data_IF_231569623587
#
_entry.id   IF_231569623587
#
_cell.length_a   1.000
_cell.length_b   1.000
_cell.length_c   1.000
_cell.angle_alpha   90.00
_cell.angle_beta   90.00
_cell.angle_gamma   90.00
#
_symmetry.space_group_name_H-M   'P 1'
#
loop_
_entity.id
_entity.type
_entity.pdbx_description
1 polymer ?
#
# COMPACT_ATOMS: atom_id res chain seq x y z
N UNK A 1 3.71 -24.47 -1.29
CA UNK A 1 3.26 -23.25 -2.03
C UNK A 1 4.50 -22.09 -2.12
N UNK A 2 5.39 -21.31 -2.59
CA UNK A 2 6.25 -20.40 -2.80
C UNK A 2 5.20 -19.40 -2.70
N UNK A 3 5.49 -18.15 -2.01
CA UNK A 3 4.90 -16.43 -1.83
C UNK A 3 4.83 -15.88 -3.36
N UNK A 4 6.05 -16.40 -4.25
CA UNK A 4 6.09 -15.68 -6.07
C UNK A 4 4.68 -16.56 -6.44
N UNK A 5 4.59 -17.74 -5.88
CA UNK A 5 3.42 -18.67 -7.01
C UNK A 5 1.90 -18.14 -6.18
N UNK A 6 1.95 -17.73 -5.45
CA UNK A 6 0.90 -17.13 -4.67
C UNK A 6 -0.03 -15.75 -5.45
N UNK A 7 0.88 -14.89 -5.57
CA UNK A 7 0.76 -13.85 -6.30
C UNK A 7 0.45 -13.76 -7.64
N UNK A 8 1.30 -14.81 -8.83
CA UNK A 8 1.08 -14.72 -10.07
C UNK A 8 0.40 -16.04 -10.34
N UNK A 9 -0.14 -17.21 -9.67
CA UNK A 9 -1.66 -17.67 -9.80
C UNK A 9 -2.66 -16.68 -10.09
N UNK A 10 -3.27 -16.37 -11.23
CA UNK A 10 -4.40 -15.44 -11.39
C UNK A 10 -5.57 -16.63 -11.42
N UNK A 11 -5.26 -17.79 -11.64
CA UNK A 11 -6.38 -19.07 -11.37
C UNK A 11 -6.72 -19.56 -9.86
N UNK A 12 -5.91 -19.39 -9.38
CA UNK A 12 -6.07 -19.89 -8.33
C UNK A 12 -7.17 -19.16 -7.14
N UNK A 13 -7.65 -19.87 -6.15
CA UNK A 13 -8.20 -19.18 -4.89
C UNK A 13 -7.84 -17.97 -4.19
N UNK A 14 -6.32 -18.52 -3.78
CA UNK A 14 -5.08 -17.40 -3.13
C UNK A 14 -4.83 -16.10 -3.89
N UNK A 15 -4.86 -16.60 -5.10
CA UNK A 15 -4.18 -15.16 -5.89
C UNK A 15 -5.73 -13.92 -6.05
N UNK A 16 -6.92 -14.63 -6.41
CA UNK A 16 -7.75 -13.93 -6.49
C UNK A 16 -7.89 -13.22 -4.87
N UNK A 17 -8.52 -14.13 -3.74
CA UNK A 17 -8.38 -13.52 -2.64
C UNK A 17 -7.40 -12.43 -1.95
N UNK A 18 -6.20 -12.55 -2.84
CA UNK A 18 -5.09 -11.28 -2.59
C UNK A 18 -5.32 -9.98 -3.04
N UNK A 19 -5.62 -10.22 -4.61
CA UNK A 19 -5.88 -9.61 -5.45
C UNK A 19 -7.18 -8.77 -4.76
N UNK A 20 -8.54 -9.35 -4.55
CA UNK A 20 -9.56 -8.55 -3.80
C UNK A 20 -9.13 -8.01 -2.55
N UNK A 21 -8.04 -8.32 -1.52
CA UNK A 21 -7.60 -7.95 -0.48
C UNK A 21 -7.38 -6.42 -0.76
N UNK A 22 -6.04 -6.11 -1.95
CA UNK A 22 -5.31 -5.53 -2.45
C UNK A 22 -6.14 -4.35 -2.58
N UNK A 23 -7.41 -4.50 -3.67
CA UNK A 23 -8.06 -3.29 -4.02
C UNK A 23 -9.07 -2.68 -3.06
N UNK A 24 -9.53 -3.30 -1.92
CA UNK A 24 -10.30 -3.45 -0.93
C UNK A 24 -9.43 -2.70 0.58
N UNK A 25 -7.99 -2.60 0.55
CA UNK A 25 -6.93 -2.05 1.17
C UNK A 25 -7.69 -0.75 1.83
N UNK A 26 -8.40 0.15 1.10
CA UNK A 26 -8.59 1.51 1.11
C UNK A 26 -9.63 1.70 1.87
N UNK A 27 -10.63 0.20 2.34
CA UNK A 27 -11.76 0.22 3.50
C UNK A 27 -10.77 0.15 4.39
N UNK A 28 -9.61 -0.79 4.75
CA UNK A 28 -8.88 -1.35 5.76
C UNK A 28 -8.10 0.06 6.46
N UNK A 29 -7.72 0.99 5.31
CA UNK A 29 -7.10 1.85 5.58
C UNK A 29 -7.88 3.18 6.33
N UNK A 30 -9.74 3.52 5.94
CA UNK A 30 -10.63 4.21 6.64
C UNK A 30 -11.22 4.39 7.87
N UNK A 31 -11.12 2.31 7.89
CA UNK A 31 -11.51 1.91 9.95
C UNK A 31 -10.14 2.58 10.77
N UNK A 32 -8.93 1.85 9.85
CA UNK A 32 -7.78 2.49 10.47
C UNK A 32 -7.98 3.97 10.91
N UNK A 33 -8.43 4.36 10.55
CA UNK A 33 -8.06 6.29 10.66
C UNK A 33 -9.04 6.66 11.58
N UNK A 34 -10.35 5.94 11.16
CA UNK A 34 -11.16 5.93 11.95
C UNK A 34 -10.80 5.71 13.77
N UNK A 35 -10.79 4.44 13.68
CA UNK A 35 -9.84 3.49 15.07
C UNK A 35 -8.81 4.60 16.12
N UNK A 36 -7.97 5.29 14.86
CA UNK A 36 -6.85 6.19 15.34
C UNK A 36 -7.59 7.15 16.12
N UNK A 37 -8.26 8.00 15.32
CA UNK A 37 -9.20 9.22 16.07
C UNK A 37 -9.95 9.06 17.55
N UNK A 38 -10.73 7.44 17.41
CA UNK A 38 -11.20 7.10 18.37
C UNK A 38 -10.34 7.05 19.70
N UNK A 39 -9.08 6.53 19.46
CA UNK A 39 -8.10 5.87 20.37
C UNK A 39 -7.48 7.16 20.97
N UNK A 40 -7.49 8.38 20.16
CA UNK A 40 -6.64 9.60 20.75
C UNK A 40 -7.26 10.16 22.08
N UNK A 41 -9.15 10.11 21.69
CA UNK A 41 -9.43 10.86 22.33
C UNK A 41 -10.22 9.91 23.76
N UNK A 42 -10.80 8.50 23.44
CA UNK A 42 -11.57 7.78 24.27
C UNK A 42 -10.32 6.62 24.58
N UNK A 43 -10.24 7.29 26.07
CA UNK A 43 -9.49 6.11 26.99
C UNK A 43 -10.65 5.48 27.58
N UNK A 44 -10.54 4.23 26.62
CA UNK A 44 -11.49 3.04 27.36
C UNK A 44 -11.44 1.67 27.32
N UNK A 45 -11.40 0.76 27.95
CA UNK A 45 -10.64 -0.61 28.15
C UNK A 45 -11.31 -1.38 27.03
N UNK A 46 -12.15 -1.38 26.86
CA UNK A 46 -13.67 -2.08 26.23
C UNK A 46 -13.04 -1.81 24.54
N UNK A 47 -12.79 -0.67 24.28
CA UNK A 47 -12.41 -0.20 23.10
C UNK A 47 -10.52 -1.04 22.78
N UNK A 48 -10.15 -1.46 23.58
CA UNK A 48 -8.83 -2.46 23.05
C UNK A 48 -9.00 -3.00 22.16
N UNK A 49 -9.43 -3.87 22.17
CA UNK A 49 -9.86 -5.07 21.64
C UNK A 49 -10.30 -4.77 20.18
N UNK A 50 -11.25 -3.98 19.92
CA UNK A 50 -11.91 -3.47 18.65
C UNK A 50 -10.94 -2.85 18.04
N UNK A 51 -9.91 -1.58 18.27
CA UNK A 51 -9.00 -0.96 18.11
C UNK A 51 -7.79 -1.85 17.24
N UNK A 52 -7.21 -3.41 18.30
CA UNK A 52 -6.02 -4.06 17.76
C UNK A 52 -7.12 -5.24 16.68
N UNK A 53 -7.83 -5.14 16.57
CA UNK A 53 -8.61 -6.11 15.69
C UNK A 53 -8.46 -5.55 14.26
N UNK A 54 -9.01 -3.94 14.40
CA UNK A 54 -8.31 -3.17 13.34
C UNK A 54 -7.03 -2.79 12.78
N UNK A 55 -6.25 -2.59 13.80
CA UNK A 55 -5.00 -2.63 13.98
C UNK A 55 -4.07 -3.72 12.98
N UNK A 56 -5.24 -4.78 13.44
CA UNK A 56 -4.04 -6.34 12.65
C UNK A 56 -4.73 -6.38 11.53
N UNK A 57 -5.85 -6.23 10.99
CA UNK A 57 -6.60 -5.92 9.67
C UNK A 57 -5.93 -5.67 8.79
N UNK A 58 -5.48 -4.13 9.32
CA UNK A 58 -5.24 -3.01 8.28
C UNK A 58 -3.45 -3.48 7.77
N UNK A 59 -2.50 -3.45 8.93
CA UNK A 59 -1.59 -4.10 8.89
C UNK A 59 -1.22 -5.99 7.90
N UNK A 60 -2.43 -6.21 8.24
CA UNK A 60 -2.58 -7.42 6.61
C UNK A 60 -2.71 -6.92 5.43
N UNK A 61 -3.81 -6.14 5.49
CA UNK A 61 -4.01 -5.63 4.10
C UNK A 61 -3.01 -4.82 3.40
N UNK A 62 -2.29 -3.84 4.29
CA UNK A 62 -1.21 -3.23 3.84
C UNK A 62 -0.02 -4.17 3.49
N UNK A 63 0.42 -5.08 4.09
CA UNK A 63 1.36 -6.32 3.97
C UNK A 63 0.62 -6.78 2.56
N UNK A 64 -0.23 -7.27 2.53
CA UNK A 64 -1.01 -8.23 1.01
C UNK A 64 -1.07 -7.05 0.01
N UNK A 65 -1.09 -5.93 -0.04
CA UNK A 65 -0.91 -4.40 -0.72
C UNK A 65 0.70 -4.55 -1.38
N UNK A 66 1.64 -4.87 -0.13
CA UNK A 66 2.87 -4.25 -0.61
C UNK A 66 3.44 -5.11 -1.60
N UNK A 67 3.00 -6.59 -1.10
CA UNK A 67 3.64 -7.41 -1.94
C UNK A 67 2.70 -8.01 -3.05
N UNK A 68 1.51 -7.72 -3.50
CA UNK A 68 1.21 -7.24 -4.75
C UNK A 68 2.03 -6.19 -5.26
N UNK A 69 1.95 -4.74 -5.21
CA UNK A 69 2.56 -4.21 -5.37
C UNK A 69 4.49 -4.57 -6.13
N UNK A 70 4.49 -5.39 -5.43
CA UNK A 70 6.22 -6.18 -5.07
C UNK A 70 6.24 -7.04 -6.61
N UNK A 71 5.44 -8.06 -5.89
CA UNK A 71 5.12 -9.31 -7.06
C UNK A 71 4.53 -9.00 -8.35
N UNK A 72 3.27 -8.61 -8.29
CA UNK A 72 2.86 -8.53 -9.48
C UNK A 72 3.24 -7.48 -10.67
N UNK A 73 2.69 -8.30 -12.14
CA UNK A 73 2.47 -7.06 -13.44
C UNK A 73 0.88 -5.97 -12.67
N UNK A 74 0.44 -5.37 -13.07
CA UNK A 74 -0.69 -4.43 -12.94
C UNK A 74 -1.55 -5.12 -13.61
N UNK A 75 -2.21 -5.86 -12.16
CA UNK A 75 -3.64 -6.76 -13.04
C UNK A 75 -4.49 -5.88 -13.52
N UNK A 76 -5.40 -6.40 -14.64
CA UNK A 76 -6.68 -5.70 -14.93
C UNK A 76 -7.12 -4.76 -14.13
N UNK A 77 -7.22 -4.84 -13.24
CA UNK A 77 -8.32 -4.01 -11.70
C UNK A 77 -7.44 -2.94 -11.70
N UNK A 78 -6.56 -3.01 -11.73
CA UNK A 78 -5.09 -1.96 -11.23
C UNK A 78 -5.25 -1.03 -12.37
N UNK A 79 -5.09 -1.69 -14.04
CA UNK A 79 -5.37 -0.84 -15.18
C UNK A 79 -6.51 0.08 -14.96
N UNK A 80 -7.81 -0.81 -14.45
CA UNK A 80 -9.44 -0.13 -14.76
C UNK A 80 -9.43 1.32 -13.74
N UNK A 81 -8.21 0.75 -12.55
CA UNK A 81 -8.39 2.24 -11.60
C UNK A 81 -7.07 3.47 -12.11
N UNK A 82 -6.69 3.63 -12.96
CA UNK A 82 -5.62 4.38 -13.24
C UNK A 82 -6.71 5.53 -14.30
N UNK A 83 -6.30 6.72 -13.28
CA UNK A 83 -6.95 8.13 -13.98
C UNK A 83 -6.60 8.53 -15.49
N UNK A 84 -7.95 8.93 -15.65
CA UNK A 84 -7.68 9.24 -17.28
C UNK A 84 -6.72 10.57 -17.40
N UNK A 85 -6.76 11.38 -16.35
CA UNK A 85 -5.57 12.48 -16.19
C UNK A 85 -4.37 11.98 -15.36
N UNK A 86 -4.02 11.01 -15.44
CA UNK A 86 -2.91 10.26 -14.46
C UNK A 86 -1.50 11.44 -14.73
N UNK A 87 -1.16 11.41 -16.21
CA UNK A 87 0.00 12.92 -15.59
C UNK A 87 -0.05 13.62 -15.19
N UNK A 88 -1.68 14.39 -15.32
CA UNK A 88 -1.73 15.61 -14.28
C UNK A 88 -1.92 15.42 -12.94
N UNK A 89 -2.27 14.24 -12.88
CA UNK A 89 -2.40 13.80 -10.88
C UNK A 89 -0.96 13.59 -10.35
N UNK A 90 0.01 13.22 -11.43
CA UNK A 90 1.18 12.68 -10.87
C UNK A 90 1.89 13.79 -10.27
N UNK A 91 1.94 14.95 -11.04
CA UNK A 91 2.20 16.41 -10.91
C UNK A 91 1.24 16.76 -9.91
N UNK A 92 0.58 16.89 -9.40
CA UNK A 92 -0.40 17.44 -8.63
C UNK A 92 -0.01 17.13 -7.21
N UNK A 93 0.48 15.47 -7.33
CA UNK A 93 0.51 14.47 -6.19
C UNK A 93 2.19 14.34 -5.87
N UNK A 94 3.17 15.15 -6.60
CA UNK A 94 4.17 14.89 -6.37
C UNK A 94 5.37 14.53 -5.30
N UNK A 95 4.28 15.40 -4.35
CA UNK A 95 4.75 15.06 -2.85
C UNK A 95 4.76 13.42 -1.98
N UNK A 96 2.95 13.27 -2.69
CA UNK A 96 3.10 11.74 -2.19
C UNK A 96 4.06 10.64 -2.64
N UNK A 97 4.04 11.00 -3.95
CA UNK A 97 5.28 10.07 -4.63
C UNK A 97 6.73 10.23 -4.21
N UNK A 98 6.89 11.13 -3.99
CA UNK A 98 8.52 11.77 -2.82
C UNK A 98 8.34 10.93 -1.84
N UNK A 99 7.18 10.89 -1.10
CA UNK A 99 7.12 10.50 0.37
C UNK A 99 7.70 8.88 -0.06
N UNK A 100 6.80 8.03 -0.37
CA UNK A 100 7.32 6.93 -0.79
C UNK A 100 8.29 6.67 -1.24
N UNK A 101 9.05 6.60 -1.84
CA UNK A 101 10.29 6.69 -2.32
C UNK A 101 11.44 7.50 -0.99
N UNK A 102 11.54 8.02 -0.20
CA UNK A 102 11.84 8.79 0.86
C UNK A 102 11.87 7.18 1.98
N UNK A 103 10.29 7.12 2.50
CA UNK A 103 9.74 6.30 3.42
C UNK A 103 11.49 4.94 3.17
N UNK A 104 10.76 4.87 1.73
CA UNK A 104 12.05 3.37 1.76
C UNK A 104 13.44 3.48 1.70
N UNK A 105 13.92 4.48 1.90
CA UNK A 105 15.06 4.86 2.07
C UNK A 105 15.84 4.01 3.54
N UNK A 106 16.81 3.37 3.78
CA UNK A 106 17.10 3.45 5.08
C UNK A 106 17.48 4.57 6.33
N UNK A 107 17.31 5.58 5.62
CA UNK A 107 17.47 6.67 6.39
C UNK A 107 15.97 7.37 6.75
N UNK A 108 15.08 6.21 6.40
CA UNK A 108 13.72 6.51 7.35
C UNK A 108 13.53 5.49 8.54
N UNK A 109 14.34 4.77 8.77
CA UNK A 109 14.66 3.67 9.64
C UNK A 109 14.59 4.67 11.22
N UNK A 110 15.38 5.51 11.21
CA UNK A 110 15.57 5.93 12.47
C UNK A 110 14.33 7.33 12.48
N UNK A 111 13.66 7.45 11.50
CA UNK A 111 11.82 8.01 11.86
C UNK A 111 11.04 7.22 12.25
N UNK A 112 11.05 6.15 11.41
CA UNK A 112 10.15 4.67 12.02
C UNK A 112 10.47 4.75 13.62
N UNK A 113 11.27 4.63 14.10
CA UNK A 113 12.16 4.56 15.29
C UNK A 113 11.25 5.40 16.25
N UNK A 114 11.57 6.44 15.94
CA UNK A 114 11.37 7.69 16.91
C UNK A 114 9.79 7.93 16.51
N UNK A 115 8.97 7.59 15.87
CA UNK A 115 7.48 7.57 15.73
C UNK A 115 7.10 6.26 16.29
N UNK A 116 7.11 5.38 16.26
CA UNK A 116 6.33 3.99 16.96
C UNK A 116 7.19 3.82 18.21
N UNK A 117 8.63 3.89 18.24
CA UNK A 117 9.74 3.46 19.77
C UNK A 117 9.14 4.25 20.79
N UNK A 118 9.45 5.72 20.26
CA UNK A 118 9.05 6.63 21.42
C UNK A 118 7.88 6.87 21.88
N UNK A 119 7.43 6.62 21.61
CA UNK A 119 5.64 6.77 21.96
C UNK A 119 5.43 5.18 23.03
N UNK A 120 5.56 4.63 22.48
CA UNK A 120 5.45 2.96 23.47
C UNK A 120 6.18 3.22 24.31
N UNK A 121 7.61 3.78 24.84
CA UNK A 121 7.88 3.67 26.00
C UNK A 121 7.68 5.12 26.73
N UNK A 122 7.21 5.79 25.89
CA UNK A 122 6.90 7.18 27.31
C UNK A 122 5.33 6.82 27.74
N UNK A 123 4.40 6.30 27.03
CA UNK A 123 2.97 5.79 27.58
C UNK A 123 3.16 5.79 28.74
N UNK A 124 3.60 4.92 29.55
CA UNK A 124 3.84 4.64 30.52
C UNK A 124 4.07 5.73 31.72
N UNK A 125 4.70 6.59 31.01
CA UNK A 125 5.20 7.62 32.19
C UNK A 125 4.14 8.90 32.00
N UNK A 126 3.64 9.18 30.65
CA UNK A 126 2.80 10.48 30.29
C UNK A 126 1.40 10.49 31.18
N UNK A 127 0.77 11.32 31.75
CA UNK A 127 -0.82 11.45 31.99
C UNK A 127 -1.64 10.55 30.58
N UNK A 128 -2.57 9.99 31.60
CA UNK A 128 -3.70 9.69 30.74
C UNK A 128 -4.20 10.15 29.78
N UNK A 129 -4.75 11.55 30.01
CA UNK A 129 -5.36 12.82 28.90
C UNK A 129 -4.25 12.63 27.89
N UNK A 130 -2.51 12.34 27.86
CA UNK A 130 -2.11 12.38 26.69
C UNK A 130 -1.73 11.50 26.00
N UNK A 131 -2.12 10.11 26.70
CA UNK A 131 -1.33 8.79 26.11
C UNK A 131 -1.61 8.69 24.91
N UNK A 132 -3.59 8.40 24.16
CA UNK A 132 -3.80 8.19 23.33
C UNK A 132 -2.95 9.61 22.34
N UNK A 133 -2.99 10.70 21.97
CA UNK A 133 -2.25 11.40 21.46
C UNK A 133 -0.63 11.32 21.33
N UNK A 134 -0.17 10.84 21.90
CA UNK A 134 1.40 10.19 21.58
C UNK A 134 1.77 9.79 20.77
N UNK A 135 0.58 8.58 20.26
CA UNK A 135 0.83 7.95 18.86
C UNK A 135 0.68 8.82 18.00
N UNK A 136 -0.47 9.73 17.84
CA UNK A 136 -1.25 10.44 16.75
C UNK A 136 0.07 10.61 15.64
N UNK A 137 1.00 11.03 15.73
CA UNK A 137 2.45 11.22 14.66
C UNK A 137 2.51 9.39 13.96
N UNK A 138 2.86 9.09 14.61
CA UNK A 138 3.39 7.39 14.04
C UNK A 138 2.18 7.05 13.19
N UNK A 139 0.79 6.89 13.68
CA UNK A 139 -0.72 6.61 12.88
C UNK A 139 -0.49 7.42 11.34
N UNK A 140 -0.57 8.90 11.81
CA UNK A 140 -0.47 9.08 10.65
C UNK A 140 0.65 9.28 9.57
N UNK A 141 1.59 8.89 10.68
CA UNK A 141 2.75 8.44 9.23
C UNK A 141 2.63 7.33 8.50
N UNK A 142 1.73 6.03 9.14
CA UNK A 142 1.23 5.04 8.73
C UNK A 142 0.46 5.38 7.57
N UNK A 143 -0.74 6.06 7.91
CA UNK A 143 -1.78 6.47 6.75
C UNK A 143 -1.24 6.88 5.81
N UNK A 144 -0.25 7.97 5.72
CA UNK A 144 0.46 8.59 5.28
C UNK A 144 1.24 7.82 4.10
N UNK A 145 1.96 6.74 4.83
CA UNK A 145 2.33 5.31 3.60
C UNK A 145 1.93 4.49 3.29
N UNK A 146 0.60 4.38 3.50
CA UNK A 146 -0.63 3.60 2.78
C UNK A 146 -0.96 4.17 1.75
N UNK A 147 -1.30 5.31 1.81
CA UNK A 147 -2.12 6.38 0.95
C UNK A 147 -0.64 6.28 -0.35
N UNK A 148 0.37 6.82 0.08
CA UNK A 148 1.53 6.89 -0.66
C UNK A 148 1.54 5.97 -1.79
N UNK A 149 1.69 4.64 -1.12
CA UNK A 149 1.75 3.46 -1.31
C UNK A 149 1.02 2.86 -2.93
N UNK A 150 -0.59 3.26 -2.26
CA UNK A 150 -1.94 3.32 -2.86
C UNK A 150 -1.32 4.39 -4.46
N UNK A 151 -1.25 5.62 -4.14
CA UNK A 151 -1.20 6.48 -5.26
C UNK A 151 -0.32 6.24 -5.62
N UNK A 152 1.09 5.84 -5.23
CA UNK A 152 2.49 5.46 -6.02
C UNK A 152 1.92 4.20 -7.28
N UNK A 153 1.56 3.44 -6.61
CA UNK A 153 1.43 1.74 -7.59
C UNK A 153 0.13 2.67 -8.65
N UNK A 154 -0.18 2.93 -8.33
CA UNK A 154 -1.44 3.80 -9.55
C UNK A 154 -0.92 4.23 -10.98
N UNK A 155 0.18 5.29 -9.85
CA UNK A 155 0.92 6.85 -10.92
C UNK A 155 2.26 5.99 -11.29
N UNK A 156 2.65 5.21 -10.62
CA UNK A 156 3.89 4.75 -11.13
C UNK A 156 4.48 5.09 -12.47
N UNK A 157 3.91 4.58 -13.75
CA UNK A 157 4.24 5.33 -14.86
C UNK A 157 4.78 6.60 -15.28
N UNK A 158 4.32 7.60 -14.66
CA UNK A 158 4.83 8.56 -14.73
C UNK A 158 5.36 9.57 -12.87
N UNK A 159 5.91 8.70 -12.23
CA UNK A 159 6.04 9.13 -11.36
C UNK A 159 8.00 9.27 -11.84
N UNK A 160 8.41 10.51 -11.49
CA UNK A 160 9.76 10.90 -12.00
C UNK A 160 11.07 10.64 -10.76
N UNK A 161 10.82 9.50 -9.80
CA UNK A 161 11.94 8.66 -8.81
C UNK A 161 11.51 7.66 -9.58
N UNK A 162 10.66 7.16 -9.98
CA UNK A 162 10.73 5.99 -10.58
C UNK A 162 11.71 5.62 -11.78
N UNK A 163 12.67 5.20 -12.01
CA UNK A 163 13.51 5.37 -13.05
C UNK A 163 13.34 4.11 -13.87
N UNK A 164 13.08 4.23 -15.31
CA UNK A 164 12.88 3.01 -16.32
C UNK A 164 11.55 2.34 -16.10
N UNK A 165 10.17 2.93 -16.12
CA UNK A 165 9.29 2.24 -16.20
C UNK A 165 9.40 1.66 -17.87
N UNK A 166 9.56 2.75 -18.43
CA UNK A 166 9.49 2.65 -20.14
C UNK A 166 10.29 2.15 -20.93
N UNK A 167 12.03 2.34 -20.29
CA UNK A 167 12.87 2.12 -21.22
C UNK A 167 13.43 0.73 -21.62
N UNK A 168 12.89 -0.30 -22.19
CA UNK A 168 13.36 -1.31 -22.64
C UNK A 168 14.12 -2.58 -21.95
N UNK A 169 14.12 -2.66 -20.64
CA UNK A 169 14.61 -3.87 -19.86
C UNK A 169 13.65 -4.46 -19.27
N UNK A 170 13.56 -5.62 -19.79
CA UNK A 170 12.94 -6.76 -19.15
C UNK A 170 11.18 -6.60 -19.17
N UNK A 171 10.77 -6.02 -20.08
CA UNK A 171 9.08 -6.90 -20.71
C UNK A 171 9.16 -7.15 -21.48
N UNK A 172 9.34 -8.59 -21.20
CA UNK A 172 8.96 -9.64 -22.32
C UNK A 172 7.05 -9.57 -21.72
N UNK A 173 6.37 -8.67 -22.76
CA UNK A 173 5.27 -8.90 -23.34
C UNK A 173 5.31 -10.10 -23.92
N UNK A 174 5.11 -11.18 -24.36
CA UNK A 174 5.03 -12.47 -25.26
C UNK A 174 3.60 -12.00 -25.80
N UNK A 175 4.12 -10.78 -27.38
CA UNK A 175 3.04 -10.62 -27.75
C UNK A 175 3.05 -11.78 -29.03
N UNK A 176 1.41 -12.12 -28.91
CA UNK A 176 1.11 -13.62 -29.08
C UNK A 176 1.94 -13.30 -30.77
N UNK A 177 2.49 -14.65 -31.24
CA UNK A 177 3.05 -14.94 -32.31
C UNK A 177 2.04 -14.89 -33.77
N UNK A 178 2.18 -13.68 -34.20
CA UNK A 178 1.23 -14.14 -35.49
C UNK A 178 0.81 -15.36 -36.55
N UNK A 179 1.91 -15.76 -36.20
CA UNK A 179 1.95 -17.33 -36.89
C UNK A 179 0.94 -18.34 -36.61
N UNK A 180 -0.09 -18.15 -35.58
CA UNK A 180 -1.33 -19.28 -35.37
C UNK A 180 -2.44 -18.81 -36.33
N UNK A 181 -2.30 -17.90 -37.27
CA UNK A 181 -3.50 -17.44 -37.99
C UNK A 181 -2.69 -17.71 -39.49
N UNK A 182 -2.62 -19.54 -39.50
CA UNK A 182 -2.66 -19.81 -40.63
C UNK A 182 -4.38 -19.83 -41.76
N UNK A 183 -3.93 -18.97 -42.41
CA UNK A 183 -4.62 -18.53 -43.42
C UNK A 183 -4.86 -20.11 -44.36
N UNK A 184 -6.04 -20.66 -43.83
CA UNK A 184 -6.38 -21.73 -44.83
C UNK A 184 -6.88 -20.96 -46.38
N UNK A 185 -5.34 -21.01 -46.75
CA UNK A 185 -6.32 -20.97 -48.47
C UNK A 185 -7.18 -22.28 -48.88
N UNK A 186 -8.39 -22.24 -49.42
CA UNK A 186 -9.02 -23.19 -50.26
C UNK A 186 -9.63 -22.60 -50.71
#
# INVERSE_FOLDING_TARGET
>A
MNVLDAFNDDSGRTGRALTWITHRSGYALAAYAVACVVGWFFDSWWLTVPVLVVCVVFSGAVTVAMLHVQFTRLCPTCMTEVPADAPARAQRRRWQLRFEHLARRRAAVPVFLLLFLVPLLAVPYLPSWCSGITSAPGEAWAIGLAVSLWTHHRLRPWCPWCRNWGDGGAIHEPSPDPTNLNTVTS
#
